data_IF_415911098749
#
_entry.id   IF_415911098749
#
_cell.length_a   1.000
_cell.length_b   1.000
_cell.length_c   1.000
_cell.angle_alpha   90.00
_cell.angle_beta   90.00
_cell.angle_gamma   90.00
#
_symmetry.space_group_name_H-M   'P 1'
#
loop_
_entity.id
_entity.type
_entity.pdbx_description
1 polymer ?
#
# COMPACT_ATOMS: atom_id res chain seq x y z
N UNK A 1 24.83 13.06 4.28
CA UNK A 1 23.81 12.44 5.07
C UNK A 1 22.72 11.05 5.01
N UNK A 2 22.90 10.05 4.81
CA UNK A 2 21.75 9.33 4.31
C UNK A 2 20.72 8.71 5.10
N UNK A 3 19.44 9.43 4.84
CA UNK A 3 18.15 9.28 5.33
C UNK A 3 17.76 8.48 4.83
N UNK A 4 17.85 6.90 5.78
CA UNK A 4 17.15 5.54 5.35
C UNK A 4 15.59 5.81 5.58
N UNK A 5 15.34 5.66 4.81
CA UNK A 5 13.71 5.28 4.57
C UNK A 5 13.06 4.49 5.86
N UNK A 6 12.13 5.09 6.68
CA UNK A 6 11.24 4.58 6.92
C UNK A 6 10.43 3.86 6.37
N UNK A 7 10.33 3.01 6.84
CA UNK A 7 9.45 1.43 6.42
C UNK A 7 8.03 2.51 7.11
N UNK A 8 6.97 3.03 6.32
CA UNK A 8 5.85 3.25 6.17
C UNK A 8 4.38 1.87 7.54
N UNK A 9 5.38 0.51 7.50
CA UNK A 9 4.56 -0.46 8.61
C UNK A 9 4.84 0.54 9.44
N UNK A 10 6.05 0.98 10.44
CA UNK A 10 6.32 1.69 11.79
C UNK A 10 5.30 2.94 11.97
N UNK A 11 4.50 3.14 10.93
CA UNK A 11 3.42 4.39 11.34
C UNK A 11 1.81 3.78 11.76
N UNK A 12 1.68 2.45 11.76
CA UNK A 12 0.92 1.62 12.14
C UNK A 12 0.88 1.01 13.68
N UNK A 13 1.86 1.94 14.43
CA UNK A 13 2.43 0.94 15.87
C UNK A 13 1.02 1.52 17.12
N UNK A 14 -0.15 1.21 16.84
CA UNK A 14 -1.06 0.95 18.55
C UNK A 14 -0.70 -0.06 19.17
N UNK A 15 0.47 -0.41 19.49
CA UNK A 15 0.48 -1.04 20.32
C UNK A 15 1.53 -1.33 21.04
N UNK A 16 1.19 -0.48 22.20
CA UNK A 16 2.28 -0.20 23.40
C UNK A 16 2.70 -1.67 24.41
N UNK A 17 3.64 -1.98 23.41
CA UNK A 17 4.76 -2.83 24.42
C UNK A 17 5.87 -2.31 24.76
N UNK A 18 6.07 -1.94 25.71
CA UNK A 18 7.90 -1.46 26.43
C UNK A 18 9.15 -2.19 25.71
N UNK A 19 9.70 -1.55 25.06
CA UNK A 19 10.64 -1.94 24.10
C UNK A 19 12.07 -1.47 24.80
N UNK A 20 12.78 -2.43 24.91
CA UNK A 20 14.50 -2.28 25.41
C UNK A 20 14.57 -0.76 24.73
N UNK A 21 15.50 0.35 25.19
CA UNK A 21 15.97 1.39 25.26
C UNK A 21 17.35 1.22 24.53
N UNK A 22 18.81 2.01 24.40
CA UNK A 22 19.88 1.60 24.32
C UNK A 22 20.40 1.34 25.28
N UNK A 23 20.38 -0.09 25.75
CA UNK A 23 20.61 -0.68 26.91
C UNK A 23 21.61 -2.32 26.24
N UNK A 24 23.09 -2.34 25.98
CA UNK A 24 23.53 -3.38 25.24
C UNK A 24 23.06 -4.68 26.54
N UNK A 25 23.81 -5.87 26.38
CA UNK A 25 23.83 -7.22 26.69
C UNK A 25 24.43 -6.78 27.97
N UNK A 26 24.31 -7.24 29.53
CA UNK A 26 25.98 -7.34 30.15
C UNK A 26 26.17 -8.50 29.97
N UNK A 27 25.86 -9.54 29.33
CA UNK A 27 27.14 -10.72 29.32
C UNK A 27 27.70 -10.54 27.73
N UNK A 28 27.38 -10.17 26.94
CA UNK A 28 27.86 -10.64 25.66
C UNK A 28 27.97 -8.53 24.69
N UNK A 29 27.58 -7.79 25.54
CA UNK A 29 27.77 -6.72 24.84
C UNK A 29 26.14 -6.30 23.25
N UNK A 30 26.29 -7.13 23.48
CA UNK A 30 24.69 -7.42 22.13
C UNK A 30 23.82 -6.28 22.44
N UNK A 31 23.29 -5.54 21.24
CA UNK A 31 22.91 -4.41 21.20
C UNK A 31 21.11 -4.88 21.37
N UNK A 32 20.11 -4.64 22.75
CA UNK A 32 18.68 -5.05 22.62
C UNK A 32 17.60 -4.44 22.12
N UNK A 33 17.98 -3.29 21.28
CA UNK A 33 17.30 -2.00 21.07
C UNK A 33 16.09 -2.99 19.93
N UNK A 34 14.98 -2.57 20.45
CA UNK A 34 13.99 -3.12 19.40
C UNK A 34 13.33 -4.14 20.00
N UNK A 35 14.05 -5.20 20.90
CA UNK A 35 13.69 -5.97 21.39
C UNK A 35 12.45 -5.93 22.59
N UNK A 36 11.28 -6.49 22.70
CA UNK A 36 10.23 -6.93 24.00
C UNK A 36 10.63 -6.54 24.97
N UNK A 37 10.84 -5.76 26.12
CA UNK A 37 10.88 -6.23 27.56
C UNK A 37 10.81 -7.27 28.44
N UNK A 38 11.78 -8.08 28.35
CA UNK A 38 11.73 -9.51 29.57
C UNK A 38 12.52 -10.22 28.42
N UNK A 39 12.55 -10.34 27.52
CA UNK A 39 12.99 -11.28 26.40
C UNK A 39 14.36 -11.51 26.65
N UNK A 40 14.70 -13.04 26.64
CA UNK A 40 15.96 -13.10 26.48
C UNK A 40 17.48 -12.72 25.58
N UNK A 41 18.16 -12.58 25.85
CA UNK A 41 19.70 -11.99 25.11
C UNK A 41 19.56 -12.79 23.59
N UNK A 42 19.47 -12.76 22.36
CA UNK A 42 19.46 -13.87 21.43
C UNK A 42 20.74 -14.69 21.18
N UNK A 43 21.54 -13.94 21.44
CA UNK A 43 22.93 -13.97 21.10
C UNK A 43 23.32 -15.09 22.52
N UNK A 44 23.22 -14.77 23.45
CA UNK A 44 24.08 -15.59 24.73
C UNK A 44 23.17 -16.06 25.62
N UNK A 45 21.60 -15.81 25.10
CA UNK A 45 20.59 -16.74 26.14
C UNK A 45 20.62 -16.00 27.07
N UNK A 46 21.41 -14.72 28.07
CA UNK A 46 21.31 -14.51 29.21
C UNK A 46 19.48 -13.91 29.25
N UNK A 47 18.98 -14.30 30.22
CA UNK A 47 18.07 -13.17 31.02
C UNK A 47 18.07 -12.32 31.08
N UNK A 48 17.76 -10.84 30.68
CA UNK A 48 18.17 -9.45 31.72
C UNK A 48 17.66 -9.42 32.75
N UNK A 49 18.41 -9.08 33.67
CA UNK A 49 18.37 -9.11 35.18
C UNK A 49 17.31 -7.28 35.21
N UNK A 50 16.26 -7.72 35.52
CA UNK A 50 15.99 -6.29 36.22
C UNK A 50 16.23 -6.16 37.52
N UNK A 51 17.04 -4.82 37.41
CA UNK A 51 17.56 -4.74 38.97
C UNK A 51 16.46 -3.94 39.09
N UNK A 52 15.44 -4.64 40.44
CA UNK A 52 14.31 -3.75 40.95
C UNK A 52 14.68 -2.93 41.69
N UNK A 53 14.67 -1.27 41.67
CA UNK A 53 15.00 -0.04 42.31
C UNK A 53 13.80 0.26 42.40
N UNK A 54 13.19 -0.11 43.26
CA UNK A 54 11.73 1.17 43.20
C UNK A 54 11.22 0.49 44.37
N UNK A 55 10.79 1.22 45.96
CA UNK A 55 10.48 1.23 46.93
C UNK A 55 9.13 0.44 47.28
N UNK A 56 8.72 -0.63 47.93
CA UNK A 56 7.44 -1.16 48.98
C UNK A 56 7.38 0.28 49.65
N UNK A 57 5.85 0.89 49.23
CA UNK A 57 5.10 1.35 49.97
C UNK A 57 3.96 2.18 48.57
N UNK A 58 2.82 1.94 48.38
CA UNK A 58 1.52 2.79 48.60
C UNK A 58 0.02 1.60 47.80
N UNK A 59 -0.86 2.52 48.79
CA UNK A 59 -1.78 1.11 48.91
C UNK A 59 -2.38 1.53 47.28
N UNK A 60 -2.93 0.05 46.79
CA UNK A 60 -3.59 0.35 45.91
C UNK A 60 -5.43 0.80 45.93
N UNK A 61 -5.26 1.97 45.00
CA UNK A 61 -6.77 2.46 45.04
C UNK A 61 -7.04 1.77 43.75
N UNK A 62 -7.59 0.93 43.83
CA UNK A 62 -8.75 0.32 42.87
C UNK A 62 -9.86 1.04 42.85
N UNK A 63 -9.84 1.71 41.56
CA UNK A 63 -11.16 2.58 41.37
C UNK A 63 -12.35 1.30 41.49
N UNK A 64 -13.65 1.48 41.68
CA UNK A 64 -14.73 0.35 41.29
C UNK A 64 -15.43 0.75 40.34
N UNK A 65 -14.84 0.97 39.38
CA UNK A 65 -16.07 1.33 38.37
C UNK A 65 -15.61 0.24 37.49
N UNK A 66 -14.33 -0.57 37.09
CA UNK A 66 -14.18 -1.70 36.96
C UNK A 66 -14.49 -3.19 37.03
N UNK A 67 -15.57 -3.57 37.29
CA UNK A 67 -16.35 -4.72 37.56
C UNK A 67 -16.50 -5.42 36.63
N UNK A 68 -16.31 -6.21 35.71
CA UNK A 68 -16.64 -6.33 34.64
C UNK A 68 -17.56 -7.78 35.17
N UNK A 69 -18.51 -8.07 34.94
CA UNK A 69 -19.64 -9.08 35.53
C UNK A 69 -19.15 -10.05 34.42
N UNK A 70 -18.88 -11.53 34.66
CA UNK A 70 -18.37 -12.93 33.88
C UNK A 70 -19.80 -13.46 33.00
N UNK A 71 -21.13 -12.53 33.13
CA UNK A 71 -21.88 -13.46 32.67
C UNK A 71 -23.08 -12.61 31.32
N UNK A 72 -21.83 -12.07 30.34
CA UNK A 72 -22.53 -11.46 29.06
C UNK A 72 -21.89 -11.82 27.69
N UNK A 73 -21.37 -13.38 27.78
CA UNK A 73 -20.50 -13.35 26.40
C UNK A 73 -21.31 -13.89 25.05
N UNK A 74 -22.61 -14.26 25.15
CA UNK A 74 -23.35 -14.70 24.52
C UNK A 74 -23.90 -14.32 23.13
N UNK A 75 -23.66 -13.03 22.95
CA UNK A 75 -24.73 -12.42 21.77
C UNK A 75 -23.53 -11.57 20.75
N UNK A 76 -22.63 -11.64 20.68
CA UNK A 76 -21.54 -10.94 19.60
C UNK A 76 -20.97 -11.94 18.64
N UNK A 77 -21.99 -12.55 18.04
CA UNK A 77 -21.50 -13.42 16.83
C UNK A 77 -20.67 -12.72 15.79
N UNK A 78 -18.95 -12.36 15.67
CA UNK A 78 -18.97 -11.51 14.79
C UNK A 78 -17.40 -10.86 15.05
N UNK A 79 -16.40 -12.07 15.96
CA UNK A 79 -15.17 -12.02 16.42
C UNK A 79 -14.19 -11.62 14.85
N UNK A 80 -13.75 -10.62 15.04
CA UNK A 80 -12.66 -10.75 13.94
C UNK A 80 -11.63 -11.47 15.10
N UNK A 81 -11.28 -12.72 14.81
CA UNK A 81 -10.04 -13.45 15.03
C UNK A 81 -8.97 -12.73 15.59
N UNK A 82 -8.40 -11.98 16.01
CA UNK A 82 -7.30 -11.46 16.46
C UNK A 82 -5.91 -12.86 16.65
N UNK A 83 -4.97 -12.67 15.33
CA UNK A 83 -4.59 -13.66 15.24
C UNK A 83 -3.51 -13.85 16.45
N UNK A 84 -3.55 -14.18 16.93
CA UNK A 84 -2.26 -14.92 18.00
C UNK A 84 -0.75 -15.01 17.13
N UNK A 85 0.19 -13.65 17.81
CA UNK A 85 1.08 -13.97 17.15
C UNK A 85 2.07 -14.70 17.52
N UNK A 86 2.25 -15.55 18.31
CA UNK A 86 3.00 -17.34 18.10
C UNK A 86 1.55 -18.33 18.78
N UNK A 87 1.78 -18.67 17.19
CA UNK A 87 0.59 -20.07 17.73
C UNK A 87 1.21 -20.92 18.34
N UNK A 88 0.76 -21.44 19.18
CA UNK A 88 0.59 -22.36 20.44
C UNK A 88 0.09 -23.68 20.36
N UNK A 89 0.62 -25.22 20.69
CA UNK A 89 -0.08 -26.56 20.19
C UNK A 89 -1.59 -26.76 21.73
N UNK A 90 -2.54 -27.13 20.94
CA UNK A 90 -3.67 -26.36 21.49
C UNK A 90 -3.57 -28.14 22.60
N UNK A 91 -2.31 -28.83 22.80
CA UNK A 91 -2.37 -29.37 23.63
C UNK A 91 -1.44 -29.46 24.57
N UNK A 92 -0.50 -29.25 24.57
CA UNK A 92 0.85 -28.55 24.97
C UNK A 92 1.16 -27.21 25.68
N UNK A 93 0.58 -26.19 24.73
CA UNK A 93 0.87 -25.01 24.78
C UNK A 93 2.50 -24.68 24.15
N UNK A 94 3.61 -25.35 23.39
CA UNK A 94 4.60 -25.63 23.00
C UNK A 94 4.23 -24.60 21.47
N UNK A 95 5.32 -23.50 21.69
CA UNK A 95 5.31 -22.68 20.32
C UNK A 95 5.42 -23.15 19.07
N UNK A 96 4.75 -23.04 18.29
CA UNK A 96 4.75 -23.33 16.87
C UNK A 96 5.76 -22.40 16.38
N UNK A 97 6.42 -21.53 16.41
CA UNK A 97 6.71 -20.78 15.52
C UNK A 97 8.14 -21.40 15.07
N UNK A 98 8.34 -21.24 13.87
CA UNK A 98 9.63 -21.45 12.99
C UNK A 98 9.24 -22.99 12.61
N UNK A 99 8.07 -23.48 12.85
CA UNK A 99 7.77 -25.33 12.63
C UNK A 99 6.53 -25.03 11.11
N UNK A 100 6.55 -26.12 10.14
CA UNK A 100 5.82 -25.77 8.76
C UNK A 100 4.36 -25.91 9.39
N UNK A 101 4.08 -25.06 8.23
CA UNK A 101 2.35 -25.01 8.67
C UNK A 101 1.27 -26.46 9.01
N UNK A 102 1.75 -27.49 8.86
CA UNK A 102 1.23 -28.60 8.77
C UNK A 102 2.21 -29.43 9.39
N UNK A 103 2.35 -30.54 10.72
CA UNK A 103 3.57 -31.41 11.30
C UNK A 103 2.61 -31.92 12.58
N UNK A 104 3.66 -32.66 13.35
CA UNK A 104 3.35 -33.22 14.28
C UNK A 104 4.10 -32.01 15.48
N UNK A 105 3.30 -31.74 16.83
CA UNK A 105 4.37 -31.47 17.82
C UNK A 105 5.42 -31.82 18.13
N UNK A 106 6.60 -31.65 18.40
CA UNK A 106 7.57 -32.26 18.80
C UNK A 106 7.60 -32.85 20.19
N UNK A 107 6.69 -31.86 20.79
CA UNK A 107 6.49 -32.17 22.52
C UNK A 107 5.21 -32.98 22.54
N UNK A 108 4.02 -33.06 22.26
CA UNK A 108 3.11 -33.98 22.43
C UNK A 108 2.94 -34.96 21.38
N UNK A 109 3.52 -34.79 20.70
CA UNK A 109 3.60 -35.61 19.10
C UNK A 109 1.55 -35.45 18.31
N UNK A 110 0.92 -34.20 18.85
CA UNK A 110 -0.12 -33.88 18.02
C UNK A 110 -0.15 -33.56 16.55
N UNK A 111 -0.89 -34.06 15.92
CA UNK A 111 -0.90 -33.47 14.73
C UNK A 111 -1.73 -32.06 14.59
N UNK A 112 -0.47 -31.17 14.18
CA UNK A 112 -1.25 -29.47 14.44
C UNK A 112 -1.31 -29.28 12.67
N UNK A 113 -2.56 -28.15 12.04
CA UNK A 113 -2.82 -27.75 11.07
C UNK A 113 -2.32 -26.22 11.72
N UNK A 114 -0.97 -25.36 11.57
CA UNK A 114 -1.20 -24.08 11.85
C UNK A 114 -2.27 -23.71 10.70
N UNK A 115 -3.07 -23.09 10.19
CA UNK A 115 -3.49 -22.22 9.23
C UNK A 115 -3.09 -20.99 9.92
N UNK A 116 -1.50 -21.23 9.63
CA UNK A 116 -0.60 -19.73 9.05
C UNK A 116 -1.76 -19.42 7.49
N UNK A 117 -2.72 -18.94 7.86
CA UNK A 117 -3.59 -17.89 6.73
C UNK A 117 -2.11 -17.05 6.73
N UNK A 118 -0.83 -17.34 5.51
CA UNK A 118 -0.52 -16.65 4.80
C UNK A 118 -1.49 -15.89 4.18
N UNK A 119 -1.56 -14.54 4.84
CA UNK A 119 -2.13 -13.57 3.79
C UNK A 119 -1.68 -13.94 2.51
N UNK A 120 -2.70 -14.20 1.86
CA UNK A 120 -2.28 -14.04 0.20
C UNK A 120 -1.55 -12.80 -0.21
N UNK A 121 -0.31 -12.23 -0.02
CA UNK A 121 0.38 -11.54 -0.40
C UNK A 121 0.53 -11.02 -1.86
N UNK A 122 -0.65 -11.08 -2.49
CA UNK A 122 -1.16 -10.89 -3.64
C UNK A 122 -2.67 -10.29 -3.99
N UNK A 123 -3.17 -9.05 -4.16
CA UNK A 123 -4.21 -8.59 -4.50
C UNK A 123 -4.16 -9.05 -6.16
N UNK A 124 -5.16 -10.05 -6.31
CA UNK A 124 -5.27 -10.15 -8.04
C UNK A 124 -6.09 -9.16 -8.32
N UNK A 125 -6.42 -7.98 -8.47
CA UNK A 125 -7.32 -6.70 -8.46
C UNK A 125 -6.33 -5.75 -8.77
N UNK A 126 -5.07 -5.88 -8.16
CA UNK A 126 -4.09 -4.86 -7.84
C UNK A 126 -2.64 -5.43 -8.27
N UNK A 127 -2.52 -5.83 -9.62
CA UNK A 127 -0.92 -6.65 -9.46
C UNK A 127 -0.04 -5.40 -9.49
N UNK A 128 1.31 -5.86 -9.19
CA UNK A 128 2.57 -5.00 -8.76
C UNK A 128 2.67 -4.55 -10.58
N UNK A 129 2.84 -4.83 -11.67
CA UNK A 129 2.91 -4.97 -13.01
C UNK A 129 2.06 -3.63 -13.02
N UNK A 130 1.17 -3.31 -12.86
CA UNK A 130 -0.04 -2.23 -13.18
C UNK A 130 0.22 -1.10 -11.90
N UNK A 131 0.50 -1.10 -10.39
CA UNK A 131 1.12 -0.47 -9.81
C UNK A 131 2.93 0.33 -9.53
N UNK A 132 3.37 -0.79 -10.54
CA UNK A 132 4.62 0.06 -11.13
C UNK A 132 4.86 0.41 -12.40
N UNK A 133 3.68 0.73 -13.27
CA UNK A 133 3.74 1.52 -14.61
C UNK A 133 3.51 2.24 -14.57
N UNK A 134 4.71 3.19 -15.97
CA UNK A 134 4.32 4.12 -15.61
C UNK A 134 2.70 5.26 -16.06
N UNK A 135 1.62 4.84 -17.10
CA UNK A 135 0.98 4.39 -17.00
C UNK A 135 0.26 5.15 -15.65
N UNK A 136 0.15 4.40 -14.69
CA UNK A 136 -0.46 4.78 -13.68
C UNK A 136 0.22 5.97 -13.06
N UNK A 137 1.33 6.22 -12.75
CA UNK A 137 2.08 7.07 -12.52
C UNK A 137 1.36 8.48 -13.44
N UNK A 138 1.50 8.15 -13.94
CA UNK A 138 1.13 9.80 -14.96
C UNK A 138 -0.55 10.01 -14.84
N UNK A 139 -1.17 9.02 -14.52
CA UNK A 139 -2.70 9.33 -13.53
C UNK A 139 -2.80 9.86 -12.49
N UNK A 140 -1.61 9.58 -11.72
CA UNK A 140 -1.77 9.57 -10.26
C UNK A 140 -1.22 11.21 -10.39
N UNK A 141 0.25 11.40 -11.04
CA UNK A 141 0.41 12.62 -11.02
C UNK A 141 -0.55 13.61 -11.93
N UNK A 142 -1.09 13.68 -12.69
CA UNK A 142 -2.46 14.39 -13.52
C UNK A 142 -3.37 14.54 -12.22
N UNK A 143 -4.34 13.64 -11.20
CA UNK A 143 -5.33 13.87 -10.62
C UNK A 143 -4.64 14.79 -8.86
N UNK A 144 -3.28 14.61 -8.60
CA UNK A 144 -2.53 15.41 -7.54
C UNK A 144 -2.50 16.85 -8.35
N UNK A 145 -1.87 16.97 -9.73
CA UNK A 145 -1.78 18.67 -10.01
C UNK A 145 -3.46 19.46 -10.64
N UNK A 146 -4.19 18.28 -10.80
CA UNK A 146 -5.63 18.82 -10.89
C UNK A 146 -6.45 18.91 -9.88
N UNK A 147 -6.01 18.54 -8.63
CA UNK A 147 -6.65 18.60 -7.50
C UNK A 147 -6.46 19.81 -6.55
N UNK A 148 -4.78 20.15 -6.47
CA UNK A 148 -3.82 20.90 -6.08
C UNK A 148 -4.36 22.02 -6.80
N UNK A 149 -4.52 21.82 -8.51
CA UNK A 149 -4.87 23.30 -9.07
C UNK A 149 -6.48 23.66 -8.93
N UNK A 150 -7.39 22.79 -8.70
CA UNK A 150 -8.43 23.29 -8.20
C UNK A 150 -8.79 23.68 -6.96
N UNK A 151 -8.19 23.39 -5.61
CA UNK A 151 -7.86 23.99 -4.71
C UNK A 151 -7.19 25.45 -4.88
N UNK A 152 -6.15 25.91 -5.61
CA UNK A 152 -5.40 27.10 -5.73
C UNK A 152 -6.03 27.61 -6.28
N UNK A 153 -6.93 27.17 -7.64
CA UNK A 153 -7.55 28.22 -8.24
C UNK A 153 -9.08 28.33 -7.70
N UNK A 154 -9.67 27.57 -6.78
CA UNK A 154 -10.85 28.08 -5.92
C UNK A 154 -10.50 29.06 -4.87
N UNK A 155 -9.30 29.14 -4.22
CA UNK A 155 -8.81 29.85 -3.34
C UNK A 155 -8.61 31.13 -3.72
N UNK A 156 -8.08 31.47 -5.03
CA UNK A 156 -7.84 32.15 -6.01
C UNK A 156 -8.83 33.07 -6.42
N UNK A 157 -9.80 32.47 -6.40
CA UNK A 157 -11.21 32.78 -7.09
C UNK A 157 -12.08 33.71 -6.01
N UNK A 158 -11.50 33.76 -4.75
CA UNK A 158 -12.42 33.96 -3.37
C UNK A 158 -11.48 35.20 -3.14
N UNK A 159 -10.58 35.51 -3.75
CA UNK A 159 -9.90 37.37 -3.94
C UNK A 159 -10.26 38.03 -5.41
N UNK A 160 -10.33 39.22 -5.44
CA UNK A 160 -10.35 40.12 -6.26
C UNK A 160 -9.48 39.35 -7.74
N UNK A 161 -10.42 39.04 -8.68
CA UNK A 161 -8.92 38.17 -9.74
C UNK A 161 -9.08 38.42 -11.06
N UNK A 162 -8.45 38.18 -11.73
CA UNK A 162 -8.69 38.21 -13.23
C UNK A 162 -9.52 36.90 -13.98
N UNK A 163 -10.55 37.26 -14.04
CA UNK A 163 -11.46 36.13 -14.20
C UNK A 163 -11.24 35.10 -15.89
N UNK A 164 -10.60 35.93 -16.73
CA UNK A 164 -9.72 34.79 -17.25
C UNK A 164 -8.46 33.78 -17.30
N UNK A 165 -7.80 34.24 -15.97
CA UNK A 165 -6.77 32.96 -15.29
C UNK A 165 -7.48 32.04 -14.83
N UNK A 166 -8.52 32.64 -13.96
CA UNK A 166 -9.32 31.76 -13.15
C UNK A 166 -10.14 30.79 -13.99
N UNK A 167 -10.93 30.93 -15.01
CA UNK A 167 -11.49 30.15 -15.84
C UNK A 167 -10.52 29.58 -16.99
N UNK A 168 -9.44 29.87 -17.00
CA UNK A 168 -8.24 28.90 -17.67
C UNK A 168 -7.89 27.85 -16.68
N UNK A 169 -7.66 28.56 -15.61
CA UNK A 169 -6.69 27.72 -14.81
C UNK A 169 -7.47 26.21 -14.20
N UNK A 170 -8.92 26.76 -14.14
CA UNK A 170 -9.95 25.73 -13.58
C UNK A 170 -9.95 24.77 -14.55
N UNK A 171 -10.71 24.98 -15.94
CA UNK A 171 -10.82 24.16 -17.41
C UNK A 171 -9.22 23.34 -17.66
N UNK A 172 -8.09 24.26 -17.17
CA UNK A 172 -6.89 23.19 -17.70
C UNK A 172 -6.64 22.12 -16.52
N UNK A 173 -6.84 22.16 -14.93
CA UNK A 173 -7.47 21.23 -13.90
C UNK A 173 -8.20 20.51 -14.24
N UNK A 174 -9.44 20.31 -14.72
CA UNK A 174 -10.73 19.82 -15.16
C UNK A 174 -9.98 18.67 -16.41
N UNK A 175 -10.08 19.33 -17.18
CA UNK A 175 -8.82 18.50 -18.24
C UNK A 175 -8.00 17.52 -17.40
N UNK A 176 -7.50 17.94 -16.91
CA UNK A 176 -6.54 16.93 -16.43
C UNK A 176 -7.03 15.95 -14.92
N UNK A 177 -7.57 16.31 -14.41
CA UNK A 177 -9.02 15.65 -13.65
C UNK A 177 -9.28 14.53 -14.72
N UNK A 178 -9.99 14.85 -15.70
CA UNK A 178 -10.28 13.17 -16.25
C UNK A 178 -9.37 12.82 -17.31
N UNK A 179 -8.56 13.37 -18.11
CA UNK A 179 -7.33 12.26 -18.12
C UNK A 179 -6.95 11.49 -16.92
N UNK A 180 -6.37 12.33 -15.73
CA UNK A 180 -6.28 11.45 -14.73
C UNK A 180 -6.63 10.23 -14.42
N UNK A 181 -8.34 10.44 -14.53
CA UNK A 181 -9.18 9.07 -13.37
C UNK A 181 -8.93 8.47 -15.01
N UNK A 182 -9.23 8.46 -16.34
CA UNK A 182 -8.83 7.62 -17.21
C UNK A 182 -7.70 6.36 -16.89
N UNK A 183 -6.69 7.19 -16.90
CA UNK A 183 -5.29 6.91 -16.59
C UNK A 183 -4.66 5.90 -15.15
N UNK A 184 -5.14 7.00 -13.99
CA UNK A 184 -4.92 6.05 -12.70
C UNK A 184 -5.80 5.33 -11.92
N UNK A 185 -7.37 4.72 -12.60
CA UNK A 185 -8.13 3.45 -12.63
C UNK A 185 -8.12 2.56 -13.50
N UNK A 186 -7.19 1.52 -13.05
CA UNK A 186 -6.81 0.60 -14.16
C UNK A 186 -7.64 -0.39 -14.16
N UNK A 187 -8.49 -1.26 -15.37
CA UNK A 187 -9.09 -2.18 -15.79
C UNK A 187 -9.12 -3.61 -14.83
N UNK A 188 -8.21 -3.74 -14.34
CA UNK A 188 -7.46 -5.00 -13.69
C UNK A 188 -8.77 -4.92 -12.13
N UNK A 189 -8.79 -3.91 -11.71
CA UNK A 189 -9.63 -3.24 -10.44
C UNK A 189 -11.43 -3.72 -10.65
N UNK A 190 -11.62 -4.14 -12.09
CA UNK A 190 -13.24 -4.85 -12.12
C UNK A 190 -13.22 -6.01 -12.49
N UNK A 191 -12.15 -7.18 -12.03
CA UNK A 191 -12.30 -8.47 -11.84
C UNK A 191 -12.88 -8.97 -12.67
N UNK A 192 -13.01 -8.98 -14.14
CA UNK A 192 -13.58 -9.38 -15.08
C UNK A 192 -15.16 -9.26 -15.08
N UNK A 193 -15.58 -8.36 -14.42
CA UNK A 193 -17.12 -8.43 -13.85
C UNK A 193 -17.61 -6.71 -14.84
N UNK A 194 -18.78 -7.53 -15.92
CA UNK A 194 -18.59 -6.50 -17.00
C UNK A 194 -19.48 -5.04 -16.55
N UNK A 195 -20.12 -5.58 -15.39
CA UNK A 195 -21.29 -4.26 -14.67
C UNK A 195 -20.14 -3.15 -14.33
N UNK A 196 -19.08 -3.49 -13.52
CA UNK A 196 -18.08 -2.76 -13.05
C UNK A 196 -16.93 -2.06 -14.37
N UNK A 197 -17.13 -2.89 -15.18
CA UNK A 197 -16.26 -2.04 -16.43
C UNK A 197 -16.81 -1.00 -17.17
N UNK A 198 -18.32 -0.82 -17.52
CA UNK A 198 -19.18 -0.45 -17.82
C UNK A 198 -19.47 1.14 -16.89
N UNK A 199 -19.33 0.22 -15.25
CA UNK A 199 -19.45 1.65 -14.61
C UNK A 199 -18.10 2.57 -14.52
N UNK A 200 -17.07 1.74 -14.35
CA UNK A 200 -15.85 2.84 -14.58
C UNK A 200 -15.63 3.35 -15.84
N UNK A 201 -15.60 3.03 -16.79
CA UNK A 201 -15.92 3.40 -18.47
C UNK A 201 -16.66 5.26 -17.99
N UNK A 202 -17.96 4.37 -18.03
CA UNK A 202 -19.35 5.99 -18.21
C UNK A 202 -18.65 6.58 -16.91
N UNK A 203 -18.11 6.55 -15.50
CA UNK A 203 -17.49 7.26 -14.97
C UNK A 203 -16.61 8.28 -15.27
N UNK A 204 -15.36 7.72 -16.11
CA UNK A 204 -14.42 7.96 -16.53
C UNK A 204 -14.78 8.86 -17.75
N UNK A 205 -15.37 8.96 -18.55
CA UNK A 205 -16.75 9.55 -18.94
C UNK A 205 -17.24 10.83 -19.22
N UNK A 206 -17.81 10.39 -18.28
CA UNK A 206 -18.53 11.84 -17.45
C UNK A 206 -17.44 12.55 -16.59
N UNK A 207 -16.26 12.00 -16.15
CA UNK A 207 -15.32 13.60 -15.43
C UNK A 207 -14.83 13.97 -17.04
N UNK A 208 -14.68 13.52 -18.28
CA UNK A 208 -13.63 13.93 -19.60
C UNK A 208 -14.93 14.94 -19.81
N UNK A 209 -16.29 14.95 -19.99
CA UNK A 209 -17.14 15.35 -20.81
C UNK A 209 -17.56 16.86 -19.52
N UNK A 210 -17.83 16.81 -18.43
CA UNK A 210 -17.15 18.00 -17.62
C UNK A 210 -16.64 19.06 -18.16
N UNK A 211 -15.51 19.21 -18.93
CA UNK A 211 -14.67 20.25 -18.88
C UNK A 211 -15.11 21.01 -20.15
N UNK A 212 -15.95 20.27 -21.16
CA UNK A 212 -16.40 21.25 -22.74
C UNK A 212 -17.81 21.43 -22.01
N UNK A 213 -18.42 21.16 -20.98
CA UNK A 213 -19.44 21.81 -20.83
C UNK A 213 -19.20 22.79 -19.67
N UNK A 214 -17.98 23.11 -18.75
CA UNK A 214 -17.41 24.16 -18.19
C UNK A 214 -17.32 25.05 -18.89
N UNK A 215 -16.69 24.67 -20.19
CA UNK A 215 -16.38 26.18 -21.31
C UNK A 215 -17.98 26.27 -21.64
N UNK A 216 -18.83 25.74 -22.17
CA UNK A 216 -19.61 25.80 -22.80
C UNK A 216 -20.46 26.88 -21.87
N UNK A 217 -20.85 26.39 -20.45
CA UNK A 217 -21.13 27.06 -19.19
C UNK A 217 -20.91 28.73 -19.42
N UNK A 218 -19.35 28.53 -19.08
CA UNK A 218 -18.67 29.92 -19.29
C UNK A 218 -19.02 30.92 -20.47
N UNK A 219 -18.85 30.08 -21.66
CA UNK A 219 -19.26 30.93 -22.82
C UNK A 219 -20.46 31.32 -22.71
N UNK A 220 -22.10 30.73 -22.34
CA UNK A 220 -22.89 31.04 -22.40
C UNK A 220 -23.00 32.20 -21.24
N UNK A 221 -22.57 32.07 -20.19
CA UNK A 221 -22.66 33.50 -18.81
C UNK A 221 -22.26 34.51 -19.77
N UNK A 222 -20.92 34.61 -20.34
CA UNK A 222 -20.32 35.68 -21.30
C UNK A 222 -21.11 36.59 -22.48
N UNK A 223 -22.41 35.70 -22.92
CA UNK A 223 -23.25 36.20 -23.48
C UNK A 223 -24.55 36.46 -23.51
N UNK A 224 -24.84 36.22 -22.07
CA UNK A 224 -25.84 37.25 -20.64
C UNK A 224 -27.27 35.89 -21.23
N UNK A 225 -26.73 34.73 -21.64
CA UNK A 225 -28.22 34.06 -22.06
C UNK A 225 -28.80 33.83 -20.63
N UNK A 226 -29.95 33.45 -20.53
CA UNK A 226 -30.46 33.82 -18.82
C UNK A 226 -31.72 31.81 -18.99
N UNK A 227 -31.43 31.51 -20.57
CA UNK A 227 -32.63 30.57 -20.43
C UNK A 227 -31.97 29.01 -19.60
N UNK A 228 -30.86 28.91 -18.74
CA UNK A 228 -29.94 27.79 -18.62
C UNK A 228 -29.90 26.95 -17.47
N UNK A 229 -30.72 27.45 -16.61
CA UNK A 229 -30.98 26.64 -15.33
C UNK A 229 -31.32 25.16 -15.39
N UNK A 230 -32.06 25.07 -16.24
CA UNK A 230 -32.44 23.65 -16.23
C UNK A 230 -31.62 22.81 -17.42
N UNK A 231 -30.89 23.12 -17.81
CA UNK A 231 -29.59 22.36 -19.20
C UNK A 231 -28.15 22.06 -18.95
N UNK A 232 -27.81 23.03 -17.67
CA UNK A 232 -26.88 22.98 -17.20
C UNK A 232 -27.08 21.70 -15.90
N UNK A 233 -28.00 21.69 -15.38
CA UNK A 233 -28.31 20.51 -14.77
C UNK A 233 -27.89 19.31 -14.85
N UNK A 234 -28.24 18.59 -15.84
CA UNK A 234 -28.61 17.35 -16.13
C UNK A 234 -26.89 16.96 -16.50
N UNK A 235 -26.39 17.90 -17.04
CA UNK A 235 -24.85 17.08 -17.39
C UNK A 235 -24.23 17.84 -16.14
N UNK A 236 -24.59 18.51 -14.72
CA UNK A 236 -23.87 18.36 -12.99
C UNK A 236 -24.16 17.11 -12.37
N UNK A 237 -25.64 16.82 -12.82
CA UNK A 237 -25.72 15.81 -12.03
C UNK A 237 -24.95 14.22 -12.66
N UNK A 238 -24.73 14.24 -13.90
CA UNK A 238 -24.22 13.15 -14.48
C UNK A 238 -22.59 13.14 -14.04
N UNK A 239 -21.51 14.28 -13.53
CA UNK A 239 -20.61 14.60 -12.97
C UNK A 239 -20.45 14.10 -11.93
N UNK A 240 -21.45 14.71 -10.62
CA UNK A 240 -21.69 14.39 -9.83
C UNK A 240 -21.43 12.58 -9.35
N UNK A 241 -22.56 11.82 -10.09
CA UNK A 241 -22.55 10.15 -10.39
C UNK A 241 -21.75 10.01 -10.72
N UNK A 242 -20.77 10.55 -11.60
CA UNK A 242 -19.45 9.91 -11.76
C UNK A 242 -18.50 10.23 -10.87
N UNK A 243 -18.17 11.53 -10.22
CA UNK A 243 -17.39 11.76 -9.10
C UNK A 243 -17.29 10.75 -7.97
N UNK A 244 -18.85 10.28 -7.02
CA UNK A 244 -19.29 9.30 -6.44
C UNK A 244 -18.40 8.00 -7.14
N UNK A 245 -18.53 7.69 -8.41
CA UNK A 245 -17.97 6.56 -8.78
C UNK A 245 -16.54 6.29 -9.08
N UNK A 246 -16.01 7.64 -9.35
CA UNK A 246 -14.41 7.71 -9.39
C UNK A 246 -14.18 7.66 -7.98
N UNK A 247 -14.72 7.91 -6.48
CA UNK A 247 -14.19 7.94 -5.18
C UNK A 247 -14.45 6.97 -4.65
N UNK A 248 -15.41 5.81 -5.09
CA UNK A 248 -15.91 4.60 -4.69
C UNK A 248 -14.66 4.00 -5.05
N UNK A 249 -14.46 3.46 -6.18
CA UNK A 249 -12.83 3.58 -7.16
C UNK A 249 -11.97 3.58 -6.55
N UNK A 250 -11.30 4.64 -6.02
CA UNK A 250 -10.13 5.08 -5.57
C UNK A 250 -10.39 4.48 -4.10
N UNK A 251 -11.28 4.45 -3.56
CA UNK A 251 -11.69 3.52 -1.97
C UNK A 251 -11.38 2.41 -2.31
N UNK A 252 -11.76 1.80 -3.48
CA UNK A 252 -11.15 -0.27 -3.68
C UNK A 252 -10.06 -0.12 -4.12
N UNK A 253 -9.22 0.77 -4.72
CA UNK A 253 -7.67 1.00 -4.97
C UNK A 253 -6.98 0.90 -3.75
N UNK A 254 -7.57 2.00 -2.33
CA UNK A 254 -6.88 1.95 -1.13
C UNK A 254 -7.05 0.65 -0.22
N UNK A 255 -8.15 -0.28 -0.67
CA UNK A 255 -8.58 -0.75 0.15
C UNK A 255 -7.25 -2.37 -0.59
N UNK A 256 -7.28 -2.56 -1.72
CA UNK A 256 -6.46 -3.18 -2.44
C UNK A 256 -5.00 -3.43 -2.01
N UNK A 257 -4.56 -1.94 -1.89
CA UNK A 257 -3.42 -1.42 -1.28
C UNK A 257 -2.95 -1.44 -0.08
N UNK A 258 -4.15 -2.13 1.03
CA UNK A 258 -4.15 -2.07 2.41
C UNK A 258 -3.75 -0.42 2.99
N UNK A 259 -4.60 0.65 2.31
CA UNK A 259 -3.99 1.72 2.97
C UNK A 259 -5.86 1.97 4.02
N UNK A 260 -6.10 1.00 4.72
CA UNK A 260 -7.12 0.81 5.63
C UNK A 260 -7.72 2.13 6.03
N UNK A 261 -6.88 3.17 6.23
CA UNK A 261 -7.43 4.47 6.90
C UNK A 261 -7.67 5.43 5.67
N UNK A 262 -6.64 5.21 4.60
CA UNK A 262 -7.21 6.21 3.55
C UNK A 262 -8.47 5.45 2.84
N UNK A 263 -8.83 4.32 2.83
CA UNK A 263 -9.84 3.86 2.13
C UNK A 263 -11.29 3.98 3.16
N UNK A 264 -11.20 4.18 4.31
CA UNK A 264 -12.23 4.81 5.11
C UNK A 264 -12.60 5.93 4.91
N UNK A 265 -11.27 6.95 4.89
CA UNK A 265 -11.53 8.50 4.69
C UNK A 265 -12.41 9.01 3.72
N UNK A 266 -11.52 8.13 2.10
CA UNK A 266 -12.07 8.20 0.72
C UNK A 266 -13.47 7.82 0.57
N UNK A 267 -14.14 6.86 1.56
CA UNK A 267 -15.28 5.98 2.02
C UNK A 267 -16.18 7.86 2.44
N UNK A 268 -15.67 8.04 3.58
CA UNK A 268 -17.03 9.51 3.99
C UNK A 268 -16.96 10.44 3.08
N UNK A 269 -15.59 10.88 2.44
CA UNK A 269 -16.10 11.27 1.09
C UNK A 269 -17.10 11.56 0.49
N UNK A 270 -17.26 10.39 0.38
CA UNK A 270 -18.83 10.27 -0.96
C UNK A 270 -19.93 10.85 -0.28
N UNK A 271 -19.90 10.91 1.30
CA UNK A 271 -21.28 11.31 1.79
C UNK A 271 -21.14 12.41 2.20
N UNK A 272 -19.80 13.35 2.18
CA UNK A 272 -19.48 14.62 2.12
C UNK A 272 -20.22 15.30 0.67
N UNK A 273 -19.83 14.64 -0.37
CA UNK A 273 -19.94 15.14 -1.69
C UNK A 273 -21.32 15.02 -2.11
N UNK A 274 -21.83 14.14 -1.88
CA UNK A 274 -23.65 14.58 -2.25
C UNK A 274 -24.01 15.91 -1.80
N UNK A 275 -24.30 15.89 -0.56
CA UNK A 275 -25.24 17.01 0.27
C UNK A 275 -23.77 18.56 -0.17
N UNK A 276 -22.80 18.47 -0.27
CA UNK A 276 -21.93 19.24 -0.81
C UNK A 276 -22.33 20.01 -2.16
N UNK A 277 -22.50 18.81 -3.17
CA UNK A 277 -23.25 19.25 -4.32
C UNK A 277 -24.53 19.71 -4.70
N UNK A 278 -25.33 19.30 -3.72
CA UNK A 278 -26.85 19.89 -3.36
C UNK A 278 -26.52 21.19 -2.96
N UNK A 279 -25.67 21.78 -1.94
CA UNK A 279 -25.34 23.09 -1.68
C UNK A 279 -25.39 24.22 -2.29
N UNK A 280 -23.76 23.72 -3.35
CA UNK A 280 -23.28 24.42 -4.79
C UNK A 280 -23.99 24.85 -5.70
N UNK A 281 -25.35 23.80 -5.73
CA UNK A 281 -26.41 24.37 -6.47
C UNK A 281 -27.13 24.91 -6.27
N UNK A 282 -27.48 24.94 -5.25
CA UNK A 282 -28.20 26.16 -4.61
C UNK A 282 -27.88 27.57 -4.51
N UNK A 283 -26.62 27.53 -3.65
CA UNK A 283 -25.79 28.36 -3.70
C UNK A 283 -24.72 28.47 -4.44
N UNK A 284 -24.57 28.92 -5.86
CA UNK A 284 -23.58 29.52 -6.73
C UNK A 284 -22.66 29.97 -6.14
N UNK A 285 -21.12 29.32 -6.52
CA UNK A 285 -19.71 29.87 -6.09
C UNK A 285 -20.21 31.33 -6.40
N UNK A 286 -19.29 32.23 -5.41
CA UNK A 286 -19.37 33.69 -5.87
C UNK A 286 -17.78 33.42 -6.87
N UNK A 287 -18.64 33.33 -8.03
CA UNK A 287 -17.99 33.43 -9.42
C UNK A 287 -17.37 34.52 -9.37
N UNK A 288 -15.43 34.43 -10.20
CA UNK A 288 -14.86 35.78 -10.40
C UNK A 288 -15.56 36.29 -11.49
N UNK A 289 -15.79 38.29 -11.12
CA UNK A 289 -16.30 38.80 -11.79
C UNK A 289 -18.15 39.23 -10.73
N UNK A 290 -18.38 38.58 -10.30
CA UNK A 290 -19.35 38.69 -8.90
C UNK A 290 -18.91 39.39 -8.40
N UNK A 291 -19.63 39.72 -7.20
CA UNK A 291 -19.12 40.60 -5.68
C UNK A 291 -17.82 39.31 -4.82
N UNK A 292 -16.96 39.80 -4.34
CA UNK A 292 -15.87 38.72 -4.33
C UNK A 292 -16.71 38.77 -2.46
N UNK A 293 -16.33 37.15 -2.23
CA UNK A 293 -16.82 36.59 -0.54
C UNK A 293 -16.66 37.46 0.38
N UNK A 294 -15.23 38.65 0.41
CA UNK A 294 -15.02 39.09 1.12
C UNK A 294 -14.56 40.97 0.74
N UNK A 295 -16.31 41.02 -0.26
CA UNK A 295 -17.17 42.44 -0.90
C UNK A 295 -17.71 42.85 0.03
N UNK A 296 -18.07 44.07 0.47
CA UNK A 296 -18.95 44.63 1.24
C UNK A 296 -20.32 43.74 1.25
N UNK A 297 -20.74 43.08 0.35
CA UNK A 297 -22.54 42.60 0.15
C UNK A 297 -22.60 41.73 1.47
N UNK A 298 -21.56 40.71 1.51
CA UNK A 298 -21.71 39.27 2.88
C UNK A 298 -20.76 40.14 4.06
N UNK A 299 -22.40 40.47 5.01
CA UNK A 299 -21.58 40.84 6.70
C UNK A 299 -20.88 39.76 6.66
N UNK A 300 -20.60 39.80 8.17
CA UNK A 300 -19.70 38.60 8.91
C UNK A 300 -20.42 37.85 9.15
N UNK A 301 -22.18 37.64 8.89
CA UNK A 301 -22.93 36.44 9.05
C UNK A 301 -22.72 35.37 7.99
N UNK A 302 -22.78 36.37 7.11
CA UNK A 302 -22.94 35.58 5.63
C UNK A 302 -21.78 35.26 5.15
N UNK A 303 -20.36 35.74 5.96
CA UNK A 303 -18.94 35.19 5.45
C UNK A 303 -19.07 34.12 6.13
N UNK A 304 -19.20 33.55 7.51
CA UNK A 304 -19.04 32.58 8.26
C UNK A 304 -20.26 31.08 8.10
N UNK A 305 -21.68 31.57 7.22
CA UNK A 305 -22.13 30.88 6.80
C UNK A 305 -21.91 30.23 5.14
N UNK A 306 -20.83 31.36 4.26
CA UNK A 306 -19.93 30.85 3.30
C UNK A 306 -18.64 29.74 3.95
N UNK A 307 -18.10 30.17 4.90
CA UNK A 307 -17.09 29.31 5.10
C UNK A 307 -17.42 27.71 5.56
N UNK A 308 -18.40 28.07 6.40
CA UNK A 308 -19.20 26.45 6.67
C UNK A 308 -19.67 25.72 5.38
N UNK A 309 -20.16 26.24 4.67
CA UNK A 309 -20.78 25.91 3.26
C UNK A 309 -19.36 25.39 2.29
N UNK A 310 -18.28 26.19 2.26
CA UNK A 310 -17.40 26.30 1.08
C UNK A 310 -16.13 25.26 1.83
N UNK A 311 -15.95 25.11 3.20
CA UNK A 311 -14.86 24.19 3.55
C UNK A 311 -15.12 22.30 3.07
N UNK A 312 -16.59 22.10 3.25
CA UNK A 312 -16.09 20.72 2.84
C UNK A 312 -16.17 20.27 1.10
N UNK A 313 -16.00 21.92 0.09
CA UNK A 313 -16.01 21.72 -0.79
C UNK A 313 -14.25 21.76 -1.13
N UNK A 314 -13.18 22.14 -0.48
CA UNK A 314 -12.09 21.93 -0.30
C UNK A 314 -11.65 20.67 0.58
N UNK A 315 -12.31 20.07 1.06
CA UNK A 315 -12.43 18.93 2.19
C UNK A 315 -12.14 17.26 0.94
N UNK A 316 -12.96 17.20 0.36
CA UNK A 316 -13.33 16.47 -0.46
C UNK A 316 -11.80 16.28 -1.85
N UNK A 317 -11.28 17.03 -2.24
CA UNK A 317 -10.30 17.45 -3.16
C UNK A 317 -8.92 17.08 -2.37
N UNK A 318 -9.25 17.77 -1.29
CA UNK A 318 -7.78 17.51 -0.09
C UNK A 318 -7.44 16.08 0.20
N UNK A 319 -8.47 15.14 0.23
CA UNK A 319 -8.17 13.78 0.68
C UNK A 319 -7.86 13.12 -0.77
N UNK A 320 -8.40 13.25 -1.56
CA UNK A 320 -8.16 12.60 -2.91
C UNK A 320 -6.91 12.87 -3.07
N UNK A 321 -6.12 14.10 -2.98
CA UNK A 321 -4.90 14.94 -3.26
C UNK A 321 -4.10 13.83 -2.41
N UNK A 322 -4.69 13.74 -1.11
CA UNK A 322 -3.19 12.64 -0.19
C UNK A 322 -3.54 11.72 -0.63
N UNK A 323 -4.35 10.85 -0.64
CA UNK A 323 -4.83 9.95 -1.24
C UNK A 323 -4.18 9.37 -2.29
N UNK A 324 -4.24 10.35 -3.30
CA UNK A 324 -2.93 10.03 -4.59
C UNK A 324 -1.70 9.97 -3.79
N UNK A 325 -1.43 11.13 -3.43
CA UNK A 325 0.07 11.21 -3.35
C UNK A 325 0.86 9.95 -2.19
N UNK A 326 -0.25 9.27 -1.29
CA UNK A 326 0.06 7.84 -1.03
C UNK A 326 0.49 6.81 -2.04
N UNK A 327 -0.67 6.78 -2.93
CA UNK A 327 -0.43 5.83 -4.03
C UNK A 327 0.61 6.18 -4.66
N UNK A 328 0.94 7.17 -5.65
CA UNK A 328 2.51 7.53 -5.71
C UNK A 328 3.39 7.23 -5.07
N UNK A 329 3.61 7.60 -3.77
CA UNK A 329 4.86 7.22 -3.34
C UNK A 329 4.89 5.11 -3.24
N UNK A 330 3.77 4.60 -2.75
CA UNK A 330 3.45 3.49 -3.00
C UNK A 330 4.07 3.21 -4.59
N UNK A 331 3.71 3.45 -5.81
CA UNK A 331 4.21 3.10 -7.07
C UNK A 331 5.74 3.19 -6.78
N UNK A 332 6.80 4.48 -6.54
CA UNK A 332 7.39 4.58 -6.84
C UNK A 332 8.27 3.50 -5.65
N UNK A 333 8.20 2.92 -4.93
CA UNK A 333 8.59 1.75 -4.02
C UNK A 333 8.27 0.63 -4.72
N UNK A 334 7.03 0.17 -5.21
CA UNK A 334 7.18 -1.07 -6.10
C UNK A 334 7.71 -1.26 -7.17
N UNK A 335 7.92 -0.53 -8.24
CA UNK A 335 9.32 -0.42 -9.15
C UNK A 335 10.29 -0.70 -8.19
N UNK A 336 10.73 0.41 -7.66
CA UNK A 336 12.23 -0.20 -6.99
C UNK A 336 12.77 -1.43 -6.43
N UNK A 337 11.11 -2.16 -6.14
CA UNK A 337 11.37 -3.83 -5.31
C UNK A 337 11.34 -4.64 -6.51
N UNK A 338 10.49 -4.38 -7.55
CA UNK A 338 10.60 -5.10 -9.01
C UNK A 338 11.70 -4.97 -9.61
N UNK A 339 12.77 -3.96 -9.81
CA UNK A 339 13.88 -4.02 -10.10
C UNK A 339 14.61 -4.38 -9.67
N UNK A 340 14.59 -4.52 -8.14
CA UNK A 340 15.80 -5.39 -7.15
C UNK A 340 15.24 -6.76 -7.09
N UNK A 341 14.09 -6.90 -7.28
CA UNK A 341 13.80 -8.65 -7.57
C UNK A 341 14.39 -9.48 -8.87
N UNK A 342 14.24 -8.57 -9.94
CA UNK A 342 14.46 -8.66 -11.89
C UNK A 342 16.21 -8.99 -10.95
N UNK A 343 17.02 -8.37 -10.73
CA UNK A 343 18.64 -8.12 -10.49
C UNK A 343 18.53 -9.72 -9.17
N UNK A 344 17.65 -10.18 -8.56
CA UNK A 344 18.73 -10.82 -7.95
C UNK A 344 17.71 -12.04 -8.65
N UNK A 345 17.04 -12.72 -9.71
CA UNK A 345 16.56 -13.43 -10.28
C UNK A 345 17.39 -13.61 -10.93
N UNK A 346 18.28 -12.79 -12.08
CA UNK A 346 19.20 -12.60 -12.52
C UNK A 346 20.54 -13.20 -12.08
N UNK A 347 21.21 -12.89 -11.07
CA UNK A 347 22.29 -13.31 -10.05
C UNK A 347 22.01 -14.28 -9.84
N UNK A 348 20.82 -14.93 -9.22
CA UNK A 348 20.41 -16.40 -9.30
C UNK A 348 20.80 -17.58 -10.30
N UNK A 349 20.26 -16.77 -11.75
CA UNK A 349 20.11 -17.61 -12.46
C UNK A 349 21.99 -17.70 -13.09
N UNK A 350 22.73 -16.90 -12.87
CA UNK A 350 24.10 -16.68 -13.59
C UNK A 350 25.11 -17.36 -12.46
N UNK A 351 24.48 -17.42 -11.40
CA UNK A 351 25.67 -18.26 -10.07
C UNK A 351 25.05 -20.19 -10.51
N UNK A 352 23.55 -20.12 -11.21
CA UNK A 352 23.18 -21.55 -11.53
C UNK A 352 23.98 -21.84 -12.91
N UNK A 353 24.38 -21.04 -13.87
CA UNK A 353 24.88 -21.06 -14.77
C UNK A 353 26.15 -21.77 -14.67
N UNK A 354 26.95 -20.86 -14.00
CA UNK A 354 28.33 -20.97 -13.30
C UNK A 354 28.87 -22.43 -12.45
N UNK A 355 27.66 -22.75 -11.74
CA UNK A 355 27.63 -24.32 -10.94
C UNK A 355 27.43 -25.40 -11.68
N UNK A 356 27.06 -25.05 -12.82
CA UNK A 356 26.87 -26.28 -13.88
C UNK A 356 27.22 -26.66 -15.00
N UNK A 357 28.53 -25.30 -15.06
CA UNK A 357 29.97 -25.44 -16.16
C UNK A 357 30.47 -25.90 -14.77
N UNK A 358 30.75 -25.78 -13.82
CA UNK A 358 31.92 -26.23 -12.78
C UNK A 358 31.25 -28.02 -12.96
N UNK A 359 30.23 -28.09 -12.60
CA UNK A 359 30.08 -29.23 -12.50
C UNK A 359 30.03 -30.46 -13.92
N UNK A 360 29.84 -29.95 -14.88
CA UNK A 360 30.50 -30.44 -16.67
C UNK A 360 31.70 -30.64 -16.47
N UNK A 361 32.51 -29.85 -15.90
CA UNK A 361 33.88 -30.13 -15.65
C UNK A 361 34.60 -30.77 -14.82
N UNK A 362 33.82 -30.84 -13.68
CA UNK A 362 34.08 -32.12 -12.78
C UNK A 362 33.75 -33.28 -12.76
N UNK A 363 32.89 -33.43 -14.38
CA UNK A 363 32.82 -34.96 -14.33
C UNK A 363 33.89 -35.74 -14.85
N UNK A 364 34.21 -36.81 -13.81
CA UNK A 364 35.63 -37.39 -14.19
C UNK A 364 35.84 -37.96 -16.25
N UNK A 365 36.88 -37.04 -16.66
CA UNK A 365 36.94 -37.26 -17.65
C UNK A 365 37.50 -38.99 -17.69
N UNK A 366 36.14 -39.42 -18.39
CA UNK A 366 36.48 -40.99 -18.66
C UNK A 366 37.59 -40.77 -20.09
N UNK A 367 38.56 -41.13 -19.52
CA UNK A 367 39.91 -41.42 -20.12
C UNK A 367 39.41 -42.48 -20.45
N UNK A 368 39.41 -42.72 -22.06
CA UNK A 368 39.58 -43.67 -23.01
C UNK A 368 40.98 -44.59 -23.15
N UNK A 369 41.35 -45.32 -23.68
CA UNK A 369 42.17 -45.57 -24.28
C UNK A 369 42.94 -45.39 -25.67
N UNK A 370 44.08 -44.80 -26.23
CA UNK A 370 44.17 -44.11 -27.61
C UNK A 370 43.91 -45.49 -28.59
N UNK A 371 44.80 -46.49 -28.08
CA UNK A 371 44.35 -47.50 -29.12
C UNK A 371 43.14 -49.08 -29.66
N UNK A 372 42.46 -48.78 -28.55
CA UNK A 372 41.04 -50.07 -28.69
C UNK A 372 39.79 -48.79 -28.36
N UNK A 373 39.82 -47.70 -27.48
CA UNK A 373 38.49 -46.54 -27.19
C UNK A 373 38.00 -46.97 -25.68
N UNK A 374 38.58 -48.35 -25.17
CA UNK A 374 37.98 -48.64 -23.95
C UNK A 374 38.49 -47.96 -22.81
N UNK A 375 37.07 -48.10 -22.02
CA UNK A 375 37.14 -46.91 -20.56
C UNK A 375 38.40 -47.49 -19.62
N UNK A 376 39.05 -46.64 -19.40
CA UNK A 376 40.64 -46.82 -18.18
C UNK A 376 39.88 -47.23 -16.95
N UNK A 377 40.36 -47.84 -16.34
CA UNK A 377 39.88 -48.39 -14.74
C UNK A 377 41.30 -47.83 -14.15
N UNK A 378 41.47 -47.25 -13.40
CA UNK A 378 42.70 -47.13 -12.56
C UNK A 378 43.62 -46.38 -13.19
N UNK A 379 43.50 -46.29 -14.30
CA UNK A 379 45.29 -45.88 -15.31
C UNK A 379 45.21 -46.80 -16.17
N UNK A 380 44.84 -47.84 -15.92
CA UNK A 380 45.07 -49.34 -16.64
C UNK A 380 43.99 -49.72 -17.22
N UNK A 381 44.61 -50.26 -18.96
CA UNK A 381 43.34 -50.33 -20.09
C UNK A 381 43.14 -51.95 -19.67
N UNK A 382 41.82 -52.35 -19.27
CA UNK A 382 41.58 -53.89 -19.44
C UNK A 382 41.54 -54.87 -20.42
N UNK A 383 41.54 -54.45 -21.69
CA UNK A 383 41.43 -54.79 -22.87
C UNK A 383 43.01 -54.72 -23.83
N UNK A 384 43.64 -53.86 -23.18
CA UNK A 384 44.77 -54.17 -23.86
C UNK A 384 46.34 -54.61 -23.12
N UNK A 385 45.66 -54.31 -21.58
CA UNK A 385 46.99 -55.35 -20.53
C UNK A 385 48.18 -54.31 -20.68
N UNK A 386 48.45 -54.46 -19.22
CA UNK A 386 49.96 -54.07 -18.95
C UNK A 386 50.96 -54.89 -19.16
N UNK A 387 51.49 -55.01 -20.25
CA UNK A 387 52.71 -55.75 -20.42
C UNK A 387 53.91 -54.46 -20.14
N UNK A 388 54.03 -54.67 -18.52
CA UNK A 388 55.76 -54.57 -18.24
C UNK A 388 55.86 -55.08 -16.82
N UNK A 389 56.66 -56.14 -15.87
CA UNK A 389 56.35 -56.60 -14.66
C UNK A 389 57.10 -56.06 -13.85
N UNK A 390 57.39 -55.66 -12.80
CA UNK A 390 58.03 -54.50 -11.88
C UNK A 390 59.53 -55.07 -11.86
N UNK A 391 60.32 -54.51 -12.09
CA UNK A 391 61.93 -54.56 -11.94
C UNK A 391 62.54 -54.71 -10.67
N UNK A 392 63.03 -55.80 -10.08
CA UNK A 392 64.24 -56.20 -8.96
C UNK A 392 63.59 -55.43 -7.75
N UNK A 393 63.14 -56.74 -7.12
CA UNK A 393 63.83 -56.77 -5.54
C UNK A 393 64.97 -57.08 -5.40
N UNK A 394 66.35 -56.92 -5.26
CA UNK A 394 67.19 -57.71 -4.60
C UNK A 394 67.11 -58.06 -3.29
N UNK A 395 67.29 -59.77 -3.16
CA UNK A 395 68.01 -60.23 -1.73
C UNK A 395 68.82 -60.31 -1.37
N UNK A 396 68.76 -59.27 0.32
CA UNK A 396 70.17 -59.40 1.04
C UNK A 396 69.48 -59.19 2.42
#
# INVERSE_FOLDING_TARGET
>A
MSVTPVDPHFLSGSGGGDYHGETPCPVCGYDLRGLPIGTTCPECGAEPRLDDGFDESSDAVIDPRFVIDPDTSDRHAGAAEVADPDPRCKACGYVLKGLPAAGRCPECGLEFHSERKRMPLRSDLMPIEVTSSVRWRWGLLLLIASTAGYIGFGIWGLFPSDLSIYELGTTVSLAAWGVGCRLAIPRSLCGGVTGWERCRTAACATQFLWTPLYLLVWRMDATGSSGWLGISAVPGILALVGLIVVLVLLCRIAGELYFRDIAKLLGHMVWIAIPVAVIDWWFPWPAPGGDPLFGARFGVVGTVVLFATLLPLFIVPLVVCVACLQFFNFSLWSARQSRRGAGREDRIRDRKSELQEEAVDERPRIECCDDCGAMLVGGSCPACGSADPPADIPLA
#
